data_IF_981823675416
#
_entry.id   IF_981823675416
#
_cell.length_a   1.000
_cell.length_b   1.000
_cell.length_c   1.000
_cell.angle_alpha   90.00
_cell.angle_beta   90.00
_cell.angle_gamma   90.00
#
_symmetry.space_group_name_H-M   'P 1'
#
loop_
_entity.id
_entity.type
_entity.pdbx_description
1 polymer ?
#
# COMPACT_ATOMS: atom_id res chain seq x y z
N UNK A 1 6.14 6.90 14.01
CA UNK A 1 7.55 7.45 13.75
C UNK A 1 9.20 6.83 13.45
N UNK A 2 9.21 5.96 14.43
CA UNK A 2 10.02 5.00 14.50
C UNK A 2 10.65 4.32 13.14
N UNK A 3 9.46 4.09 12.83
CA UNK A 3 9.92 3.38 11.29
C UNK A 3 10.41 4.38 10.03
N UNK A 4 9.82 5.21 10.26
CA UNK A 4 10.36 6.52 9.49
C UNK A 4 11.80 7.50 9.62
N UNK A 5 11.43 7.30 11.06
CA UNK A 5 13.34 7.66 11.10
C UNK A 5 14.21 6.81 10.76
N UNK A 6 13.87 5.46 10.72
CA UNK A 6 15.35 4.31 10.87
C UNK A 6 15.40 4.28 9.14
N UNK A 7 14.14 4.33 8.23
CA UNK A 7 13.80 4.73 7.07
C UNK A 7 15.16 5.55 6.77
N UNK A 8 15.09 7.03 6.70
CA UNK A 8 15.67 8.15 6.94
C UNK A 8 17.45 7.33 7.26
N UNK A 9 17.74 6.91 8.62
CA UNK A 9 18.69 6.94 8.67
C UNK A 9 19.40 5.18 7.81
N UNK A 10 18.87 4.44 7.88
CA UNK A 10 19.79 3.68 6.42
C UNK A 10 19.25 4.00 4.67
N UNK A 11 18.63 5.09 4.66
CA UNK A 11 19.24 6.11 3.37
C UNK A 11 20.38 6.85 3.86
N UNK A 12 20.31 7.14 4.92
CA UNK A 12 21.39 8.26 4.66
C UNK A 12 22.96 7.28 5.01
N UNK A 13 22.82 6.43 5.30
CA UNK A 13 24.13 5.35 5.50
C UNK A 13 24.08 4.76 4.19
N UNK A 14 23.96 5.00 3.05
CA UNK A 14 23.33 4.45 1.74
C UNK A 14 24.69 4.16 1.34
N UNK A 15 26.22 3.92 1.48
CA UNK A 15 27.01 3.57 1.19
C UNK A 15 26.95 2.24 0.12
N UNK A 16 26.32 1.08 0.88
CA UNK A 16 26.17 0.15 0.81
C UNK A 16 24.42 -0.08 0.21
N UNK A 17 24.58 -0.66 -0.71
CA UNK A 17 23.14 -1.20 -1.87
C UNK A 17 22.47 -1.86 -0.98
N UNK A 18 22.64 -3.29 -0.25
CA UNK A 18 21.43 -3.93 0.60
C UNK A 18 20.56 -2.17 1.74
N UNK A 19 21.33 -1.34 2.36
CA UNK A 19 20.91 -0.24 2.59
C UNK A 19 20.18 0.47 2.37
N UNK A 20 20.28 0.70 1.08
CA UNK A 20 19.66 1.75 -0.24
C UNK A 20 18.21 0.74 -0.14
N UNK A 21 18.29 -0.25 -0.37
CA UNK A 21 16.93 -1.29 -0.95
C UNK A 21 16.14 -1.29 0.82
N UNK A 22 16.71 -1.85 1.62
CA UNK A 22 16.12 -1.86 2.53
C UNK A 22 15.09 -0.51 3.49
N UNK A 23 16.21 0.53 3.43
CA UNK A 23 15.79 2.23 3.47
C UNK A 23 14.41 2.22 2.74
N UNK A 24 14.32 2.14 1.44
CA UNK A 24 13.42 2.24 0.25
C UNK A 24 11.89 1.48 1.10
N UNK A 25 12.62 -0.37 0.80
CA UNK A 25 10.99 -0.83 1.35
C UNK A 25 10.39 -0.51 2.72
N UNK A 26 11.37 -0.45 3.71
CA UNK A 26 11.05 0.22 5.15
C UNK A 26 10.16 1.72 5.07
N UNK A 27 10.85 2.50 4.58
CA UNK A 27 9.79 3.81 4.06
C UNK A 27 8.25 3.53 3.88
N UNK A 28 8.13 2.41 2.40
CA UNK A 28 7.12 2.43 2.20
C UNK A 28 5.95 1.40 2.93
N UNK A 29 6.44 0.30 3.69
CA UNK A 29 6.07 -0.05 4.95
C UNK A 29 5.18 0.90 5.64
N UNK A 30 6.06 1.65 6.12
CA UNK A 30 5.39 2.61 7.37
C UNK A 30 4.38 3.61 6.26
N UNK A 31 4.68 4.12 5.23
CA UNK A 31 3.54 4.22 4.57
C UNK A 31 2.03 3.34 4.92
N UNK A 32 2.44 2.51 4.52
CA UNK A 32 0.71 1.43 4.77
C UNK A 32 0.83 1.37 5.68
N UNK A 33 1.23 1.43 6.96
CA UNK A 33 1.13 1.29 8.34
C UNK A 33 0.38 2.53 8.86
N UNK A 34 0.95 3.85 8.06
CA UNK A 34 -0.10 5.12 8.34
C UNK A 34 -1.11 4.71 8.21
N UNK A 35 -1.50 4.82 6.82
CA UNK A 35 -2.55 4.66 5.49
C UNK A 35 -3.39 3.40 6.72
N UNK A 36 -3.06 2.35 7.18
CA UNK A 36 -3.68 1.62 8.04
C UNK A 36 -4.65 2.41 9.29
N UNK A 37 -3.85 2.89 9.88
CA UNK A 37 -4.27 4.02 10.90
C UNK A 37 -5.85 4.72 10.68
N UNK A 38 -5.72 5.29 9.65
CA UNK A 38 -6.67 6.02 8.91
C UNK A 38 -8.31 4.91 8.38
N UNK A 39 -7.73 3.68 8.43
CA UNK A 39 -8.70 2.71 7.58
C UNK A 39 -9.45 2.31 9.35
N UNK A 40 -8.48 2.14 9.93
CA UNK A 40 -8.52 1.49 11.68
C UNK A 40 -9.66 2.96 12.30
N UNK A 41 -9.46 3.83 12.07
CA UNK A 41 -10.13 5.27 12.40
C UNK A 41 -11.88 5.46 11.76
N UNK A 42 -11.23 5.17 10.55
CA UNK A 42 -13.03 5.49 9.75
C UNK A 42 -13.75 3.92 10.20
N UNK A 43 -13.12 2.86 10.37
CA UNK A 43 -14.07 1.84 10.93
C UNK A 43 -14.60 2.05 12.43
N UNK A 44 -13.81 2.54 13.46
CA UNK A 44 -13.86 2.66 14.68
C UNK A 44 -15.03 4.10 14.78
N UNK A 45 -14.90 5.08 14.03
CA UNK A 45 -15.63 5.79 14.25
C UNK A 45 -17.10 5.34 13.44
N UNK A 46 -17.09 4.79 12.29
CA UNK A 46 -18.63 4.26 12.11
C UNK A 46 -19.20 3.47 13.00
N UNK A 47 -18.42 2.51 13.46
CA UNK A 47 -19.03 1.06 14.21
C UNK A 47 -19.64 1.98 15.43
N UNK A 48 -18.76 3.29 16.40
CA UNK A 48 -19.68 3.92 17.37
C UNK A 48 -20.30 5.05 16.94
N UNK A 49 -20.75 5.05 15.68
CA UNK A 49 -21.68 6.24 14.93
C UNK A 49 -21.20 7.82 15.46
N UNK A 50 -20.25 7.87 15.79
CA UNK A 50 -19.27 9.43 15.69
C UNK A 50 -18.80 9.80 14.82
N UNK A 51 -19.00 9.76 13.89
CA UNK A 51 -18.73 9.95 12.99
C UNK A 51 -18.65 11.52 11.88
N UNK A 52 -17.73 12.31 11.78
CA UNK A 52 -18.21 13.35 11.50
C UNK A 52 -18.14 13.34 9.82
N UNK A 53 -18.34 14.43 9.12
CA UNK A 53 -17.96 14.21 7.59
C UNK A 53 -16.29 14.90 6.98
N UNK A 54 -16.38 16.05 8.26
CA UNK A 54 -14.67 16.64 7.95
C UNK A 54 -13.63 15.71 7.86
N UNK A 55 -13.70 14.39 9.06
CA UNK A 55 -12.91 13.71 9.77
C UNK A 55 -12.89 12.47 8.68
N UNK A 56 -14.01 11.51 7.80
CA UNK A 56 -13.85 11.23 6.56
C UNK A 56 -12.81 11.51 5.58
N UNK A 57 -13.07 12.42 5.42
CA UNK A 57 -12.29 13.22 4.53
C UNK A 57 -11.14 13.53 4.24
N UNK A 58 -10.77 14.00 5.42
CA UNK A 58 -9.55 14.04 6.21
C UNK A 58 -8.91 12.38 6.10
N UNK A 59 -9.16 11.44 6.53
CA UNK A 59 -8.67 10.30 6.70
C UNK A 59 -8.72 10.05 4.78
N UNK A 60 -9.60 10.52 3.99
CA UNK A 60 -9.02 9.82 2.37
C UNK A 60 -7.98 10.81 2.19
N UNK A 61 -7.50 12.21 2.05
CA UNK A 61 -6.76 12.78 2.10
C UNK A 61 -5.77 12.44 2.55
N UNK A 62 -5.60 11.94 3.50
CA UNK A 62 -4.17 11.21 4.55
C UNK A 62 -3.85 9.94 3.49
N UNK A 63 -4.55 9.41 3.32
CA UNK A 63 -4.53 7.75 2.54
C UNK A 63 -3.70 8.17 0.98
N UNK A 64 -4.36 8.76 0.56
CA UNK A 64 -4.09 9.67 -0.96
C UNK A 64 -3.19 10.02 -0.98
N UNK A 65 -2.40 10.87 -0.20
CA UNK A 65 -1.32 11.49 0.29
C UNK A 65 -0.07 11.17 0.39
N UNK A 66 -0.01 9.96 1.43
CA UNK A 66 0.85 9.04 1.49
C UNK A 66 1.02 8.35 0.27
N UNK A 67 -0.04 7.58 -0.19
CA UNK A 67 0.18 7.04 -1.55
C UNK A 67 0.67 7.37 -2.60
N UNK A 68 0.51 8.55 -2.78
CA UNK A 68 1.10 9.61 -3.87
C UNK A 68 2.47 9.85 -3.63
N UNK A 69 2.82 10.19 -2.74
CA UNK A 69 4.25 10.51 -2.18
C UNK A 69 5.58 8.87 -2.10
N UNK A 70 4.73 8.04 -1.64
CA UNK A 70 5.27 6.94 -2.14
C UNK A 70 5.17 6.34 -3.56
N UNK A 71 4.48 6.62 -4.32
CA UNK A 71 4.63 6.01 -5.62
C UNK A 71 5.94 7.37 -6.43
N UNK A 72 5.40 8.88 -6.08
CA UNK A 72 6.32 9.72 -7.05
C UNK A 72 8.10 9.08 -6.10
N UNK A 73 8.34 9.20 -4.99
CA UNK A 73 9.33 8.45 -4.33
C UNK A 73 9.89 7.56 -5.43
N UNK A 74 9.09 6.15 -5.58
CA UNK A 74 9.17 4.92 -6.22
C UNK A 74 9.81 5.35 -7.88
N UNK A 75 8.93 6.31 -8.53
CA UNK A 75 9.27 7.09 -9.86
C UNK A 75 10.26 7.54 -10.05
N UNK A 76 10.99 8.36 -9.23
CA UNK A 76 11.87 9.14 -8.83
C UNK A 76 12.85 8.17 -8.59
N UNK A 77 13.01 7.31 -7.94
CA UNK A 77 14.56 6.06 -7.89
C UNK A 77 14.96 5.69 -9.01
N UNK A 78 13.12 4.90 -9.80
CA UNK A 78 13.51 4.65 -11.21
C UNK A 78 14.08 5.43 -12.07
N UNK A 79 13.96 7.25 -12.50
CA UNK A 79 14.32 7.89 -13.15
C UNK A 79 15.44 8.14 -12.59
N UNK A 80 15.81 8.10 -11.78
CA UNK A 80 17.67 8.87 -11.19
C UNK A 80 18.26 8.15 -11.47
N UNK A 81 18.20 6.28 -12.09
CA UNK A 81 18.76 5.67 -11.65
C UNK A 81 19.81 4.99 -13.11
N UNK A 82 20.93 5.24 -12.83
CA UNK A 82 21.82 4.87 -14.18
C UNK A 82 22.30 3.17 -13.78
N UNK A 83 22.03 2.57 -12.64
CA UNK A 83 22.16 1.53 -12.67
C UNK A 83 20.88 0.59 -12.08
N UNK A 84 20.92 -0.90 -12.45
CA UNK A 84 20.25 -1.68 -12.36
C UNK A 84 19.83 -2.04 -10.59
N UNK A 85 21.04 -2.00 -10.26
CA UNK A 85 20.57 -2.01 -8.15
C UNK A 85 19.21 -1.17 -7.85
N UNK A 86 19.15 -0.21 -8.49
CA UNK A 86 18.02 0.79 -8.04
C UNK A 86 16.32 0.54 -8.52
N UNK A 87 16.52 -0.01 -9.71
CA UNK A 87 15.00 -0.55 -10.33
C UNK A 87 14.22 -1.32 -9.84
N UNK A 88 15.01 -2.32 -8.63
CA UNK A 88 14.39 -3.58 -7.66
C UNK A 88 13.62 -2.35 -6.39
N UNK A 89 14.26 -0.96 -5.67
CA UNK A 89 13.49 -0.27 -4.94
C UNK A 89 12.52 0.70 -5.47
N UNK A 90 12.65 0.93 -6.84
CA UNK A 90 11.53 1.88 -7.50
C UNK A 90 10.43 0.87 -7.55
N UNK A 91 10.52 -0.16 -8.37
CA UNK A 91 9.44 -1.00 -8.60
C UNK A 91 8.62 -1.32 -6.86
N UNK A 92 9.77 -1.84 -5.59
CA UNK A 92 8.76 -1.91 -4.75
C UNK A 92 8.01 -1.12 -4.21
N UNK A 93 8.65 0.76 -4.38
CA UNK A 93 7.94 1.84 -3.71
C UNK A 93 6.84 2.09 -4.42
N UNK A 94 6.42 1.51 -6.04
CA UNK A 94 5.45 2.09 -6.65
C UNK A 94 4.41 1.07 -6.37
N UNK A 95 4.46 -0.40 -6.38
CA UNK A 95 4.10 -1.40 -5.95
C UNK A 95 3.47 -0.99 -4.04
N UNK A 96 4.56 -0.68 -3.15
CA UNK A 96 3.99 -0.30 -1.62
C UNK A 96 2.79 0.91 -2.12
N UNK A 97 2.78 1.94 -2.69
CA UNK A 97 2.27 2.81 -3.28
C UNK A 97 0.89 2.47 -4.08
N UNK A 98 1.12 1.63 -4.52
CA UNK A 98 -0.54 1.16 -5.01
C UNK A 98 -1.39 0.33 -3.95
N UNK A 99 -0.68 -0.18 -2.78
CA UNK A 99 -0.93 -0.68 -1.92
C UNK A 99 -1.54 0.21 -0.78
N UNK A 100 -1.38 1.50 -0.77
CA UNK A 100 -1.98 2.62 -0.54
C UNK A 100 -3.55 3.00 -1.11
N UNK A 101 -2.97 3.45 -2.66
CA UNK A 101 -4.44 3.05 -3.19
C UNK A 101 -5.40 1.89 -2.28
N UNK A 102 -5.28 1.19 -2.38
CA UNK A 102 -6.14 0.51 -2.68
C UNK A 102 -6.62 0.36 -0.98
N UNK A 103 -6.37 0.69 0.19
CA UNK A 103 -6.08 1.01 1.45
C UNK A 103 -7.38 2.76 1.51
N UNK A 104 -6.94 3.26 0.62
CA UNK A 104 -7.77 4.64 0.00
C UNK A 104 -9.22 4.06 -1.07
N UNK A 105 -9.40 3.28 -1.62
CA UNK A 105 -10.55 2.97 -1.69
C UNK A 105 -11.58 2.05 -0.98
N UNK A 106 -10.54 1.16 -0.22
CA UNK A 106 -11.69 0.86 1.22
C UNK A 106 -12.27 2.41 2.11
N UNK A 107 -11.55 3.24 2.99
CA UNK A 107 -11.69 4.10 3.06
C UNK A 107 -12.84 5.34 2.39
N UNK A 108 -12.54 5.66 1.15
CA UNK A 108 -13.38 6.22 0.35
C UNK A 108 -15.02 5.47 0.27
N UNK A 109 -14.79 3.96 0.09
CA UNK A 109 -15.84 3.13 -0.23
C UNK A 109 -16.94 2.84 1.50
N UNK A 110 -16.38 3.02 2.52
CA UNK A 110 -16.73 2.93 3.76
C UNK A 110 -17.64 4.53 3.89
N UNK A 111 -16.90 5.38 3.25
CA UNK A 111 -17.42 6.88 3.37
C UNK A 111 -18.55 6.81 2.64
N UNK A 112 -18.53 6.26 1.36
CA UNK A 112 -20.04 6.42 0.43
C UNK A 112 -20.94 5.39 0.96
N UNK A 113 -20.60 4.44 1.86
CA UNK A 113 -21.24 3.54 2.63
C UNK A 113 -21.67 3.64 3.57
N UNK A 114 -21.76 4.70 4.08
CA UNK A 114 -22.03 5.49 5.79
C UNK A 114 -22.85 6.67 4.75
N UNK A 115 -22.82 7.30 3.59
CA UNK A 115 -23.85 8.55 3.46
C UNK A 115 -24.89 7.58 2.74
N UNK A 116 -24.85 6.36 2.87
CA UNK A 116 -26.21 5.85 1.66
C UNK A 116 -26.38 6.46 0.23
N UNK A 117 -24.74 6.74 -0.16
CA UNK A 117 -24.80 7.36 -1.44
C UNK A 117 -24.43 5.82 -2.23
N UNK A 118 -24.63 4.89 -1.75
CA UNK A 118 -23.64 3.63 -2.86
C UNK A 118 -24.52 2.69 -2.41
N UNK A 119 -25.13 1.34 -2.81
CA UNK A 119 -26.07 0.73 -2.76
C UNK A 119 -25.13 -1.01 -2.46
N UNK A 120 -25.30 -1.46 -1.62
CA UNK A 120 -24.82 -2.82 -1.40
C UNK A 120 -24.22 -3.66 -2.54
N UNK A 121 -24.93 -3.93 -3.27
CA UNK A 121 -24.85 -4.52 -4.45
C UNK A 121 -23.72 -4.35 -5.62
N UNK A 122 -23.23 -3.02 -5.41
CA UNK A 122 -22.41 -2.87 -6.52
C UNK A 122 -21.17 -2.57 -5.71
N UNK A 123 -20.70 -3.68 -5.24
CA UNK A 123 -19.93 -2.90 -3.63
C UNK A 123 -18.32 -4.49 -4.06
N UNK A 124 -18.04 -4.44 -5.18
CA UNK A 124 -16.75 -4.83 -4.95
C UNK A 124 -15.51 -4.27 -5.44
N UNK A 125 -14.83 -3.88 -4.29
CA UNK A 125 -13.99 -2.73 -4.94
C UNK A 125 -12.94 -3.76 -5.54
N UNK A 126 -12.72 -3.50 -6.71
CA UNK A 126 -11.81 -3.76 -7.53
C UNK A 126 -10.58 -3.65 -7.45
N UNK A 127 -10.05 -2.40 -7.04
CA UNK A 127 -8.88 -2.10 -6.71
C UNK A 127 -7.85 -2.40 -6.15
N UNK A 128 -8.23 -3.61 -4.86
CA UNK A 128 -7.33 -4.63 -4.23
C UNK A 128 -7.34 -5.50 -4.85
N UNK A 129 -8.01 -5.95 -5.53
CA UNK A 129 -7.60 -7.18 -6.35
C UNK A 129 -6.57 -7.14 -7.71
N UNK A 130 -6.95 -6.33 -8.10
CA UNK A 130 -6.26 -6.16 -9.73
C UNK A 130 -4.74 -5.41 -8.75
N UNK A 131 -4.61 -4.73 -7.63
CA UNK A 131 -3.35 -4.43 -7.33
C UNK A 131 -2.49 -5.54 -6.71
N UNK A 132 -3.72 -6.37 -5.82
CA UNK A 132 -2.63 -8.20 -5.22
C UNK A 132 -2.16 -8.98 -7.26
N UNK A 133 -3.07 -8.66 -7.73
CA UNK A 133 -3.15 -9.44 -9.25
C UNK A 133 -1.82 -8.73 -10.00
N UNK A 134 -1.35 -7.42 -9.96
CA UNK A 134 -0.65 -7.05 -10.40
C UNK A 134 1.04 -6.76 -9.43
N UNK A 135 0.69 -7.12 -8.59
CA UNK A 135 2.04 -7.50 -7.70
C UNK A 135 2.25 -8.89 -7.81
N UNK A 136 1.52 -9.57 -7.99
CA UNK A 136 2.17 -11.29 -7.62
C UNK A 136 2.11 -11.33 -9.87
N UNK A 137 2.01 -10.89 -10.64
CA UNK A 137 2.00 -10.61 -11.94
C UNK A 137 3.91 -9.83 -12.07
N UNK A 138 4.19 -8.97 -11.88
CA UNK A 138 5.69 -8.38 -11.07
C UNK A 138 6.49 -8.96 -10.19
N UNK A 139 5.86 -10.12 -9.53
CA UNK A 139 6.73 -10.67 -8.84
C UNK A 139 7.48 -11.99 -9.67
N UNK A 140 6.15 -12.38 -10.31
CA UNK A 140 6.59 -13.57 -11.21
C UNK A 140 7.87 -13.11 -12.49
N UNK A 141 7.57 -12.31 -12.97
CA UNK A 141 8.16 -11.39 -13.61
C UNK A 141 9.60 -11.01 -13.67
N UNK A 142 9.86 -11.03 -12.21
CA UNK A 142 10.99 -10.12 -11.67
C UNK A 142 11.76 -11.85 -11.16
N UNK A 143 10.77 -12.74 -11.23
CA UNK A 143 11.50 -14.36 -10.54
C UNK A 143 12.24 -15.07 -11.39
N UNK A 144 11.82 -14.63 -12.86
CA UNK A 144 12.00 -15.10 -13.95
C UNK A 144 13.70 -14.27 -14.52
N UNK A 145 13.27 -12.79 -14.19
CA UNK A 145 14.88 -12.35 -14.24
C UNK A 145 16.10 -12.24 -12.66
N UNK A 146 15.64 -13.25 -12.11
CA UNK A 146 16.64 -13.64 -11.45
C UNK A 146 17.06 -15.01 -11.07
N UNK A 147 17.03 -15.65 -12.42
CA UNK A 147 17.47 -16.63 -13.02
C UNK A 147 19.00 -16.29 -13.75
N UNK A 148 18.94 -14.85 -14.20
CA UNK A 148 20.07 -14.21 -14.81
C UNK A 148 20.51 -13.18 -13.89
N UNK A 149 20.24 -12.94 -13.11
CA UNK A 149 20.78 -11.81 -11.79
C UNK A 149 19.94 -11.64 -10.36
N UNK A 150 20.51 -12.12 -9.53
CA UNK A 150 20.17 -13.05 -8.36
C UNK A 150 19.57 -11.37 -7.60
N UNK A 151 20.20 -10.26 -8.05
CA UNK A 151 19.82 -8.54 -7.47
C UNK A 151 17.90 -8.74 -7.82
N UNK A 152 16.93 -9.69 -8.23
CA UNK A 152 15.71 -9.47 -8.63
C UNK A 152 15.10 -10.73 -7.76
N UNK A 153 16.06 -11.04 -6.82
CA UNK A 153 15.33 -12.46 -6.30
C UNK A 153 14.65 -11.97 -5.02
N UNK A 154 15.39 -10.94 -4.40
CA UNK A 154 14.47 -10.37 -3.05
C UNK A 154 13.56 -9.55 -3.36
N UNK A 155 13.25 -8.91 -4.11
CA UNK A 155 12.44 -8.01 -4.80
C UNK A 155 11.34 -8.80 -5.10
N UNK A 156 11.26 -10.12 -5.93
CA UNK A 156 10.13 -10.80 -6.16
C UNK A 156 9.78 -11.34 -5.24
N UNK A 157 10.29 -11.86 -3.84
CA UNK A 157 9.52 -12.44 -3.29
C UNK A 157 8.97 -11.61 -1.89
N UNK A 158 9.22 -10.02 -1.83
CA UNK A 158 8.77 -9.17 -1.13
C UNK A 158 7.20 -9.04 -2.12
N UNK A 159 7.35 -8.95 -2.95
CA UNK A 159 5.97 -8.48 -4.04
C UNK A 159 4.76 -9.94 -3.89
N UNK A 160 5.71 -11.33 -4.32
CA UNK A 160 4.47 -12.16 -3.38
C UNK A 160 3.88 -12.17 -2.04
N UNK A 161 4.76 -11.60 -0.86
CA UNK A 161 4.14 -11.51 0.20
C UNK A 161 3.26 -9.82 0.39
N UNK A 162 3.75 -8.98 -0.42
CA UNK A 162 2.88 -7.71 -0.60
C UNK A 162 1.98 -8.22 -1.44
N UNK A 163 1.69 -8.90 -2.20
CA UNK A 163 0.38 -9.36 -2.92
C UNK A 163 -0.57 -10.23 -1.89
N UNK A 164 -0.07 -11.13 -1.06
CA UNK A 164 -0.97 -12.38 -0.21
C UNK A 164 -1.64 -11.14 1.19
N UNK A 165 -0.47 -9.94 1.48
CA UNK A 165 -1.61 -9.05 2.18
C UNK A 165 -2.35 -8.23 1.48
N UNK A 166 -2.09 -7.69 0.53
CA UNK A 166 -2.78 -6.77 0.26
C UNK A 166 -4.63 -7.43 0.01
N UNK A 167 -4.81 -9.41 -0.55
CA UNK A 167 -5.84 -9.83 -0.63
C UNK A 167 -6.11 -10.30 1.07
N UNK A 168 -5.72 -10.79 1.90
CA UNK A 168 -5.81 -10.53 3.59
C UNK A 168 -6.81 -9.36 3.68
N UNK A 169 -6.03 -8.17 3.96
CA UNK A 169 -6.67 -6.87 4.01
C UNK A 169 -8.04 -6.90 3.24
N UNK A 170 -8.26 -6.92 1.60
CA UNK A 170 -9.20 -7.24 0.85
C UNK A 170 -10.17 -7.90 1.45
N UNK A 171 -9.83 -9.16 2.31
CA UNK A 171 -10.93 -10.50 2.47
C UNK A 171 -11.35 -9.65 4.00
N UNK A 172 -10.56 -9.18 4.67
CA UNK A 172 -10.86 -8.48 5.98
C UNK A 172 -12.36 -7.78 5.78
N UNK A 173 -11.46 -6.72 5.18
CA UNK A 173 -12.62 -5.33 4.94
C UNK A 173 -13.74 -6.04 4.60
N UNK A 174 -13.75 -6.80 3.43
CA UNK A 174 -15.22 -7.84 3.00
C UNK A 174 -16.07 -8.23 4.10
N UNK A 175 -15.40 -9.08 4.71
CA UNK A 175 -16.44 -9.85 6.04
C UNK A 175 -17.03 -8.84 6.98
N UNK A 176 -16.35 -7.76 7.56
CA UNK A 176 -16.47 -7.10 8.09
C UNK A 176 -17.79 -5.79 7.40
N UNK A 177 -17.58 -5.77 6.36
CA UNK A 177 -19.11 -4.99 5.53
C UNK A 177 -20.13 -6.30 5.21
N UNK A 178 -19.95 -7.28 5.28
CA UNK A 178 -20.68 -8.46 5.00
C UNK A 178 -21.32 -8.29 6.35
N UNK A 179 -20.56 -8.00 7.75
CA UNK A 179 -21.41 -8.74 9.07
C UNK A 179 -22.14 -7.16 9.75
N UNK A 180 -21.65 -5.49 8.66
CA UNK A 180 -22.29 -4.64 9.40
C UNK A 180 -23.51 -4.50 8.67
N UNK A 181 -23.70 -5.03 7.20
CA UNK A 181 -24.86 -4.94 6.43
C UNK A 181 -26.48 -5.86 6.82
N UNK A 182 -26.04 -6.52 7.82
CA UNK A 182 -26.90 -7.23 8.53
C UNK A 182 -28.23 -6.97 9.89
N UNK A 183 -27.54 -5.75 10.49
CA UNK A 183 -27.88 -4.89 11.38
C UNK A 183 -28.48 -3.81 10.54
#
# INVERSE_FOLDING_TARGET
LLGFIWSITLLRSADITPHYVAGHVLLGLTAICACLIGLVATIVHQTRNTFSTKEHWLWCYWVIFLGSITVLQGIYVLVSSDASARLAPGIILICLGMICYSIFSKVWLLTLVWRRTCSLANRIPMIPVFTCLFCLFLASFLAEMAQTDMGYFIPSRVLVGLGAVCFTLFSIVSILEAGSAKK
#
